data_IF_341805536007
#
_entry.id   IF_341805536007
#
_cell.length_a   1.000
_cell.length_b   1.000
_cell.length_c   1.000
_cell.angle_alpha   90.00
_cell.angle_beta   90.00
_cell.angle_gamma   90.00
#
_symmetry.space_group_name_H-M   'P 1'
#
loop_
_entity.id
_entity.type
_entity.pdbx_description
1 polymer ?
#
# COMPACT_ATOMS: atom_id res chain seq x y z
N UNK A 1 35.60 -5.02 -3.16
CA UNK A 1 34.70 -4.44 -3.68
C UNK A 1 34.32 -3.01 -2.63
N UNK A 2 33.60 -3.17 -2.08
CA UNK A 2 32.66 -2.39 -0.84
C UNK A 2 33.59 -0.69 -0.52
N UNK A 3 35.05 -1.32 -0.34
CA UNK A 3 35.79 0.40 -0.02
C UNK A 3 35.96 1.21 -1.14
N UNK A 4 35.52 0.21 -2.50
CA UNK A 4 35.80 0.76 -4.04
C UNK A 4 34.16 2.14 -3.57
N UNK A 5 32.98 1.25 -3.38
CA UNK A 5 32.02 1.74 -3.40
C UNK A 5 32.03 3.03 -2.57
N UNK A 6 32.28 2.87 -1.70
CA UNK A 6 32.17 3.58 -0.21
C UNK A 6 32.80 5.31 -0.29
N UNK A 7 33.97 4.92 -1.33
CA UNK A 7 35.00 5.87 -1.90
C UNK A 7 33.76 6.89 -3.00
N UNK A 8 33.47 5.99 -3.74
CA UNK A 8 32.66 6.55 -5.19
C UNK A 8 31.20 7.34 -4.26
N UNK A 9 30.70 7.08 -3.04
CA UNK A 9 29.51 7.27 -3.25
C UNK A 9 29.73 8.22 -2.38
N UNK A 10 31.06 8.83 -1.45
CA UNK A 10 31.56 9.74 -0.83
C UNK A 10 32.14 11.00 -1.77
N UNK A 11 32.11 10.36 -2.91
CA UNK A 11 32.84 11.82 -3.80
C UNK A 11 31.90 11.95 -4.55
N UNK A 12 30.58 11.38 -4.93
CA UNK A 12 29.64 11.99 -5.32
C UNK A 12 28.55 12.50 -4.80
N UNK A 13 28.57 11.87 -3.37
CA UNK A 13 28.18 13.16 -2.32
C UNK A 13 28.69 14.68 -2.53
N UNK A 14 29.78 14.79 -2.45
CA UNK A 14 30.76 16.04 -1.93
C UNK A 14 30.29 16.92 -3.65
N UNK A 15 30.10 15.96 -4.74
CA UNK A 15 30.13 17.01 -5.89
C UNK A 15 28.49 17.02 -6.62
N UNK A 16 27.41 16.04 -6.48
CA UNK A 16 26.24 16.29 -6.68
C UNK A 16 25.15 15.42 -6.06
N UNK A 17 25.42 15.91 -4.57
CA UNK A 17 24.44 16.12 -3.43
C UNK A 17 23.11 15.73 -4.06
N UNK A 18 22.62 16.51 -4.73
CA UNK A 18 20.89 16.62 -5.08
C UNK A 18 21.04 14.74 -5.91
N UNK A 19 21.56 14.60 -6.99
CA UNK A 19 21.47 13.05 -7.54
C UNK A 19 21.45 11.91 -6.82
N UNK A 20 22.41 12.08 -5.77
CA UNK A 20 22.60 11.25 -4.97
C UNK A 20 21.30 10.69 -3.83
N UNK A 21 20.72 12.24 -3.54
CA UNK A 21 19.76 12.22 -2.71
C UNK A 21 18.51 11.35 -3.70
N UNK A 22 18.28 12.07 -4.56
CA UNK A 22 17.00 11.39 -5.86
C UNK A 22 17.29 10.34 -5.71
N UNK A 23 18.09 9.64 -6.58
CA UNK A 23 18.48 8.46 -6.45
C UNK A 23 17.79 7.76 -5.38
N UNK A 24 18.81 7.47 -4.14
CA UNK A 24 18.38 7.16 -2.73
C UNK A 24 16.92 7.10 -2.58
N UNK A 25 16.55 8.45 -2.80
CA UNK A 25 15.02 8.47 -2.09
C UNK A 25 14.25 7.29 -3.13
N UNK A 26 14.59 7.52 -4.45
CA UNK A 26 13.79 7.11 -5.52
C UNK A 26 13.92 5.47 -5.62
N UNK A 27 14.98 4.66 -4.91
CA UNK A 27 15.13 3.56 -5.52
C UNK A 27 14.53 3.32 -3.52
N UNK A 28 14.12 4.13 -2.55
CA UNK A 28 13.78 3.51 -1.16
C UNK A 28 12.16 3.30 -1.55
N UNK A 29 11.41 4.36 -2.69
CA UNK A 29 9.76 4.60 -2.76
C UNK A 29 9.74 3.32 -3.84
N UNK A 30 10.65 2.80 -4.62
CA UNK A 30 10.42 1.22 -4.99
C UNK A 30 10.47 0.30 -4.45
N UNK A 31 11.47 0.15 -3.15
CA UNK A 31 11.56 -1.05 -2.42
C UNK A 31 10.51 -0.68 -1.20
N UNK A 32 9.90 0.38 -0.76
CA UNK A 32 9.32 0.27 0.33
C UNK A 32 7.78 0.05 0.39
N UNK A 33 6.81 -0.39 -1.12
CA UNK A 33 5.59 -0.78 -1.32
C UNK A 33 5.59 -2.40 -1.08
N UNK A 34 6.58 -3.07 -1.83
CA UNK A 34 6.46 -4.46 -1.59
C UNK A 34 6.83 -5.40 -0.61
N UNK A 35 7.79 -4.25 0.86
CA UNK A 35 8.18 -4.81 2.46
C UNK A 35 7.19 -4.36 2.94
N UNK A 36 5.71 -3.44 2.86
CA UNK A 36 5.28 -2.54 3.91
C UNK A 36 3.80 -3.32 3.81
N UNK A 37 3.77 -4.25 5.26
CA UNK A 37 2.29 -4.45 5.54
C UNK A 37 1.34 -3.47 5.07
N UNK A 38 1.83 -2.57 4.89
CA UNK A 38 0.58 -1.16 4.94
C UNK A 38 0.00 -1.11 4.02
N UNK A 39 0.97 -1.23 2.77
CA UNK A 39 0.39 -0.74 1.51
C UNK A 39 -0.90 -1.67 0.81
N UNK A 40 -1.08 -2.82 1.67
CA UNK A 40 -2.13 -3.86 1.74
C UNK A 40 -3.49 -3.20 2.42
N UNK A 41 -3.14 -2.46 3.49
CA UNK A 41 -4.58 -1.61 4.08
C UNK A 41 -4.73 -0.44 3.10
N UNK A 42 -3.80 0.21 2.44
CA UNK A 42 -4.17 1.28 1.39
C UNK A 42 -5.03 0.76 0.47
N UNK A 43 -5.26 -0.36 -0.06
CA UNK A 43 -5.72 -0.59 -1.12
C UNK A 43 -7.50 -0.95 -0.59
N UNK A 44 -6.92 -1.67 0.51
CA UNK A 44 -8.54 -1.88 1.57
C UNK A 44 -9.28 -0.55 1.24
N UNK A 45 -8.78 0.22 2.16
CA UNK A 45 -9.62 1.35 2.03
C UNK A 45 -9.95 2.29 0.69
N UNK A 46 -8.93 1.80 0.10
CA UNK A 46 -9.72 2.58 -1.54
C UNK A 46 -10.38 1.94 -1.86
N UNK A 47 -10.92 0.44 -1.81
CA UNK A 47 -12.38 -0.33 -1.91
C UNK A 47 -13.11 -0.54 -1.10
N UNK A 48 -12.70 -0.07 0.08
CA UNK A 48 -14.15 0.28 0.68
C UNK A 48 -14.93 1.48 0.47
N UNK A 49 -14.64 2.36 0.06
CA UNK A 49 -14.64 3.89 -0.15
C UNK A 49 -15.75 3.32 -1.70
N UNK A 50 -17.07 3.93 -1.25
CA UNK A 50 -17.84 3.45 -2.69
C UNK A 50 -18.51 4.95 -3.28
N UNK A 51 -17.23 4.90 -4.30
CA UNK A 51 -17.63 6.43 -5.21
C UNK A 51 -19.33 5.82 -6.31
N UNK A 52 -19.47 4.61 -6.74
CA UNK A 52 -20.75 4.72 -7.41
C UNK A 52 -21.39 4.01 -6.41
N UNK A 53 -23.09 4.32 -6.88
CA UNK A 53 -24.23 3.81 -6.15
C UNK A 53 -23.68 2.16 -6.27
N UNK A 54 -24.05 1.28 -4.77
CA UNK A 54 -24.18 -0.15 -5.62
C UNK A 54 -25.59 -0.55 -5.83
N UNK A 55 -25.64 -0.93 -6.58
CA UNK A 55 -27.13 -1.14 -7.26
C UNK A 55 -26.97 -2.93 -5.99
N UNK A 56 -28.04 -3.35 -5.68
CA UNK A 56 -28.20 -4.23 -4.58
C UNK A 56 -28.52 -5.49 -5.54
N UNK A 57 -27.92 -6.29 -5.85
CA UNK A 57 -27.99 -7.96 -6.33
C UNK A 57 -29.30 -8.24 -5.36
N UNK A 58 -30.37 -8.92 -6.29
CA UNK A 58 -31.58 -9.00 -5.62
C UNK A 58 -31.19 -10.92 -5.41
N UNK A 59 -30.48 -10.62 -4.20
CA UNK A 59 -30.68 -12.48 -3.46
C UNK A 59 -30.62 -12.18 -1.53
N UNK A 60 -31.45 -12.21 -1.19
CA UNK A 60 -31.95 -12.81 0.42
C UNK A 60 -31.17 -12.04 0.90
N UNK A 61 -31.11 -10.91 1.10
CA UNK A 61 -31.36 -10.17 2.39
C UNK A 61 -32.72 -9.96 2.96
N UNK A 62 -33.32 -10.42 3.92
CA UNK A 62 -34.49 -10.37 4.85
C UNK A 62 -34.41 -8.50 5.54
N UNK A 63 -35.15 -7.81 5.19
CA UNK A 63 -35.25 -6.65 5.58
C UNK A 63 -35.41 -6.32 6.74
N UNK A 64 -34.25 -6.95 7.79
CA UNK A 64 -33.98 -6.44 9.04
C UNK A 64 -32.38 -5.92 9.45
N UNK A 65 -32.37 -4.70 9.21
CA UNK A 65 -31.26 -3.82 9.70
C UNK A 65 -30.26 -3.54 8.45
N UNK A 66 -29.92 -2.45 8.27
CA UNK A 66 -29.38 -1.64 7.18
C UNK A 66 -27.79 -2.32 7.60
N UNK A 67 -27.20 -2.33 8.38
CA UNK A 67 -25.84 -2.48 9.40
C UNK A 67 -26.06 -3.84 9.59
N UNK A 68 -26.48 -5.06 9.30
CA UNK A 68 -26.25 -6.39 9.41
C UNK A 68 -25.62 -7.48 7.86
N UNK A 69 -26.20 -7.30 7.25
CA UNK A 69 -25.65 -7.82 5.66
C UNK A 69 -24.57 -7.64 5.64
N UNK A 70 -23.51 -7.14 6.15
CA UNK A 70 -22.23 -6.87 6.00
C UNK A 70 -21.24 -7.34 6.87
N UNK A 71 -21.84 -8.13 7.59
CA UNK A 71 -21.05 -9.71 8.25
C UNK A 71 -20.83 -11.08 7.69
N UNK A 72 -21.31 -10.71 6.29
CA UNK A 72 -21.25 -12.18 5.28
C UNK A 72 -20.18 -12.52 4.20
N UNK A 73 -19.20 -11.63 4.97
CA UNK A 73 -18.12 -11.65 3.99
C UNK A 73 -17.05 -12.84 4.84
N UNK A 74 -16.25 -13.26 3.65
CA UNK A 74 -15.74 -14.68 4.39
C UNK A 74 -14.63 -14.61 5.52
N UNK A 75 -14.03 -13.46 5.74
CA UNK A 75 -12.90 -13.29 6.92
C UNK A 75 -13.15 -12.71 8.29
N UNK A 76 -14.69 -13.46 8.56
CA UNK A 76 -14.97 -13.28 9.99
C UNK A 76 -14.44 -14.82 11.09
N UNK A 77 -14.28 -16.11 10.26
CA UNK A 77 -13.66 -17.41 11.08
C UNK A 77 -12.18 -17.51 10.70
N UNK A 78 -11.30 -16.71 11.53
CA UNK A 78 -10.13 -16.84 12.14
C UNK A 78 -10.23 -17.13 13.78
N UNK A 79 -11.21 -17.85 14.30
CA UNK A 79 -10.95 -18.12 15.70
C UNK A 79 -11.41 -19.52 15.39
#
# INVERSE_FOLDING_TARGET
MAAKLAAFLKNAWAKEPVLVVSFTIGSLAVILPPLSPYTKYAIMINKATPYNYPVGGQGDCEPSSHSTCSQSCPWSRSR
#
